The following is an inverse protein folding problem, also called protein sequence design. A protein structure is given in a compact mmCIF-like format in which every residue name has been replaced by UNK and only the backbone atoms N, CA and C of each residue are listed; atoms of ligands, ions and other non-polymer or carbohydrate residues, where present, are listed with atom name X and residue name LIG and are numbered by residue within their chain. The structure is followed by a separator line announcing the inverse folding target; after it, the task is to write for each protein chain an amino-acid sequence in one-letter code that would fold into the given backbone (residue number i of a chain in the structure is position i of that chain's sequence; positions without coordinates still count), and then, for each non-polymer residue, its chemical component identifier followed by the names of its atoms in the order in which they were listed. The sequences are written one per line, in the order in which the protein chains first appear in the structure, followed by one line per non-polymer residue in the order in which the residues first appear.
data_IF_263437655113
#
_entry.id   IF_263437655113
#
_cell.length_a   1.000
_cell.length_b   1.000
_cell.length_c   1.000
_cell.angle_alpha   90.00
_cell.angle_beta   90.00
_cell.angle_gamma   90.00
#
_symmetry.space_group_name_H-M   'P 1'
#
loop_
_entity.id
_entity.type
_entity.pdbx_description
1 polymer ?
#
# COMPACT_ATOMS: atom_id res chain seq x y z
N UNK A 1 0.84 -10.90 14.68
CA UNK A 1 2.59 -10.34 13.91
C UNK A 1 2.41 -8.84 13.75
N UNK A 2 1.25 -8.52 12.67
CA UNK A 2 1.26 -6.80 12.89
C UNK A 2 1.05 -6.01 13.93
N UNK A 3 0.46 -6.66 15.22
CA UNK A 3 0.28 -6.69 16.59
C UNK A 3 1.72 -6.52 17.11
N UNK A 4 2.20 -7.20 17.01
CA UNK A 4 3.61 -7.17 17.37
C UNK A 4 4.46 -5.75 17.20
N UNK A 5 4.57 -5.52 15.87
CA UNK A 5 5.34 -4.32 15.10
C UNK A 5 4.63 -2.99 15.92
N UNK A 6 3.38 -2.72 15.94
CA UNK A 6 2.98 -1.61 16.51
C UNK A 6 2.69 -1.82 18.16
N UNK A 7 2.93 -2.60 18.45
CA UNK A 7 3.32 -2.91 20.03
C UNK A 7 4.91 -2.28 20.50
N UNK A 8 5.42 -2.65 19.93
CA UNK A 8 7.00 -1.94 19.82
C UNK A 8 7.38 -0.75 19.26
N UNK A 9 6.59 0.04 18.40
CA UNK A 9 6.16 0.79 18.15
C UNK A 9 5.93 1.76 18.97
N UNK A 10 4.99 1.30 19.57
CA UNK A 10 3.78 2.34 20.92
C UNK A 10 4.70 2.52 21.87
N UNK A 11 5.23 1.37 22.07
CA UNK A 11 5.99 1.62 23.90
C UNK A 11 8.03 2.29 23.50
N UNK A 12 8.68 1.29 22.69
CA UNK A 12 9.38 1.88 22.16
C UNK A 12 10.16 3.14 21.54
N UNK A 13 9.16 3.12 20.25
CA UNK A 13 9.72 3.74 19.29
C UNK A 13 8.93 5.38 19.12
N UNK A 14 8.01 5.37 19.78
CA UNK A 14 6.82 6.46 19.68
C UNK A 14 7.07 7.93 20.47
N UNK A 15 8.15 8.60 19.51
CA UNK A 15 8.61 9.98 20.70
C UNK A 15 7.61 10.89 20.60
N UNK A 16 6.66 11.04 19.47
CA UNK A 16 5.81 11.98 19.36
C UNK A 16 4.19 11.22 19.96
N UNK A 17 3.57 11.95 20.41
CA UNK A 17 2.14 11.52 20.88
C UNK A 17 1.48 11.31 19.49
N UNK A 18 0.46 10.30 19.03
CA UNK A 18 -0.63 10.30 17.63
C UNK A 18 -2.01 10.70 18.36
N UNK A 19 -2.48 11.82 18.29
CA UNK A 19 -3.71 12.11 18.89
C UNK A 19 -4.70 12.08 17.66
N UNK A 20 -5.27 10.54 18.37
CA UNK A 20 -6.09 9.61 17.59
C UNK A 20 -7.93 10.98 18.07
N UNK A 21 -8.77 10.87 16.68
CA UNK A 21 -9.91 12.03 16.51
C UNK A 21 -11.08 11.19 16.03
N UNK A 22 -12.20 11.49 16.84
CA UNK A 22 -13.39 10.74 16.18
C UNK A 22 -14.09 11.33 15.41
N UNK A 23 -13.66 12.86 14.96
CA UNK A 23 -14.45 13.49 13.48
C UNK A 23 -14.63 12.37 12.56
N UNK A 24 -16.11 12.39 12.62
CA UNK A 24 -16.24 10.91 11.51
C UNK A 24 -16.69 11.83 10.30
N UNK A 25 -16.68 12.98 10.15
CA UNK A 25 -16.68 13.55 7.96
C UNK A 25 -14.88 13.25 7.82
N UNK A 26 -14.43 13.93 8.87
CA UNK A 26 -12.76 13.36 8.40
C UNK A 26 -12.65 11.96 8.27
N UNK A 27 -12.61 11.43 9.10
CA UNK A 27 -12.57 9.98 9.18
C UNK A 27 -13.20 8.98 7.98
N UNK A 28 -14.34 9.60 7.06
CA UNK A 28 -14.82 9.36 6.14
C UNK A 28 -13.62 9.53 4.63
N UNK A 29 -13.70 11.23 4.35
CA UNK A 29 -12.65 11.64 3.98
C UNK A 29 -11.02 10.86 4.07
N UNK A 30 -10.73 10.82 5.04
CA UNK A 30 -9.34 9.85 5.11
C UNK A 30 -9.36 8.70 4.61
N UNK A 31 -10.53 7.62 4.71
CA UNK A 31 -10.49 6.38 4.53
C UNK A 31 -11.42 6.42 2.69
N UNK A 32 -11.92 7.42 2.31
CA UNK A 32 -11.99 7.65 0.83
C UNK A 32 -10.96 7.91 -0.11
N UNK A 33 -9.75 8.66 0.68
CA UNK A 33 -8.06 8.78 -0.25
C UNK A 33 -7.44 7.49 0.33
N UNK A 34 -7.69 6.75 1.25
CA UNK A 34 -6.60 5.99 1.48
C UNK A 34 -6.99 4.24 0.11
N UNK A 35 -5.55 4.04 -0.62
CA UNK A 35 -5.58 2.98 -1.64
C UNK A 35 -4.51 1.97 -0.92
N UNK A 36 -4.65 0.91 -1.63
CA UNK A 36 -3.40 0.29 -2.04
C UNK A 36 -2.06 0.66 -2.83
N UNK A 37 -1.00 -0.74 -3.25
CA UNK A 37 -0.52 -0.36 -4.12
C UNK A 37 -0.37 -0.34 -5.46
N UNK A 38 -0.09 0.64 -6.30
CA UNK A 38 -0.23 0.62 -7.62
C UNK A 38 -0.21 -0.74 -8.54
N UNK A 39 -1.18 -1.57 -9.05
CA UNK A 39 -0.72 -2.37 -10.20
C UNK A 39 -1.21 -2.24 -11.20
N UNK A 40 -0.38 -2.18 -12.37
CA UNK A 40 -0.87 -1.64 -13.81
C UNK A 40 -0.44 -2.49 -15.08
N UNK A 41 -0.88 -2.98 -16.06
CA UNK A 41 -0.42 -3.53 -16.81
C UNK A 41 -0.59 -2.41 -18.41
N UNK A 42 0.82 -2.37 -18.36
CA UNK A 42 0.95 -1.09 -19.32
C UNK A 42 0.85 -1.74 -20.98
N UNK A 43 1.82 -3.09 -20.65
CA UNK A 43 0.93 -4.18 -22.04
C UNK A 43 0.52 -5.09 -21.62
N UNK A 44 -0.55 -5.75 -22.29
CA UNK A 44 -1.31 -7.16 -22.17
C UNK A 44 -0.75 -7.85 -23.69
N UNK A 45 -0.18 -8.60 -23.58
CA UNK A 45 0.15 -9.91 -24.03
C UNK A 45 1.99 -11.04 -24.51
N UNK A 46 2.05 -11.21 -25.12
CA UNK A 46 3.23 -11.45 -25.40
C UNK A 46 4.30 -10.46 -26.04
N UNK A 47 5.35 -9.48 -25.23
CA UNK A 47 6.35 -8.89 -25.62
C UNK A 47 6.94 -9.29 -26.81
N UNK A 48 7.79 -8.12 -27.33
CA UNK A 48 8.60 -8.75 -28.60
C UNK A 48 9.79 -9.35 -27.85
N UNK A 49 10.62 -10.04 -28.95
CA UNK A 49 11.84 -10.67 -28.25
C UNK A 49 12.89 -9.46 -27.91
N UNK A 50 13.15 -9.26 -26.88
CA UNK A 50 14.67 -7.96 -26.57
C UNK A 50 14.31 -8.68 -24.98
N UNK A 51 15.76 -7.60 -24.13
CA UNK A 51 15.79 -7.83 -23.22
C UNK A 51 14.90 -7.35 -22.14
N UNK A 52 14.48 -7.93 -21.17
CA UNK A 52 13.75 -7.12 -19.98
C UNK A 52 14.48 -7.30 -18.93
N UNK A 53 13.94 -6.89 -17.77
CA UNK A 53 14.48 -6.64 -16.65
C UNK A 53 13.13 -6.26 -15.30
N UNK A 54 13.26 -7.03 -14.58
CA UNK A 54 12.56 -7.20 -13.27
C UNK A 54 13.22 -6.69 -11.99
N UNK A 55 12.53 -5.32 -11.82
CA UNK A 55 13.34 -4.57 -10.95
C UNK A 55 11.96 -4.44 -9.61
N UNK A 56 12.65 -4.15 -8.56
CA UNK A 56 11.76 -3.97 -7.22
C UNK A 56 12.53 -3.35 -6.38
N UNK A 57 11.96 -2.34 -5.96
CA UNK A 57 12.50 -1.20 -4.74
C UNK A 57 12.68 -1.88 -3.44
N UNK A 58 13.80 -2.10 -2.90
CA UNK A 58 14.52 -2.54 -1.68
C UNK A 58 13.57 -1.67 -0.69
N UNK A 59 12.44 -2.45 -0.35
CA UNK A 59 12.12 -1.81 1.27
C UNK A 59 10.79 -0.76 0.85
N UNK A 60 10.24 -0.61 0.33
CA UNK A 60 9.29 0.56 -0.72
C UNK A 60 8.69 1.21 0.48
N UNK A 61 8.01 0.78 1.41
CA UNK A 61 6.95 1.16 2.77
C UNK A 61 8.01 1.68 3.08
N UNK A 62 8.74 0.90 4.09
CA UNK A 62 9.88 1.52 4.99
C UNK A 62 10.87 3.03 4.46
N UNK A 63 11.02 2.62 3.19
CA UNK A 63 11.74 3.73 2.74
C UNK A 63 10.96 5.23 2.84
N UNK A 64 9.91 5.43 1.96
CA UNK A 64 9.01 6.46 2.25
C UNK A 64 8.79 6.82 3.53
N UNK A 65 8.42 6.20 4.45
CA UNK A 65 8.24 6.12 5.90
C UNK A 65 9.21 7.27 6.70
N UNK A 66 10.40 6.75 6.26
CA UNK A 66 11.42 7.80 6.65
C UNK A 66 11.46 8.61 5.55
N UNK A 67 11.31 9.13 4.96
CA UNK A 67 11.21 10.28 3.80
C UNK A 67 9.68 11.54 4.06
N UNK A 68 9.56 10.88 4.54
CA UNK A 68 8.19 12.17 4.82
C UNK A 68 7.37 12.70 6.32
N UNK A 69 6.90 13.27 6.69
CA UNK A 69 6.59 13.64 7.87
C UNK A 69 4.92 13.21 7.55
N UNK A 70 4.75 12.75 8.62
CA UNK A 70 3.05 12.39 8.80
C UNK A 70 2.30 12.22 10.39
N UNK A 71 1.12 12.60 9.73
CA UNK A 71 -0.37 13.16 10.38
C UNK A 71 0.17 12.39 11.61
N UNK A 72 0.00 13.59 12.73
CA UNK A 72 0.12 13.49 14.48
C UNK A 72 -1.28 13.53 15.25
N UNK A 73 -1.94 14.73 14.47
CA UNK A 73 -2.49 15.29 15.27
C UNK A 73 -3.64 15.92 14.26
N UNK A 74 -4.94 15.90 14.74
CA UNK A 74 -5.99 16.34 13.32
C UNK A 74 -6.06 18.34 14.13
N UNK A 75 -5.94 19.23 13.24
CA UNK A 75 -6.07 20.79 13.88
C UNK A 75 -7.52 21.33 13.81
N UNK A 76 -7.67 21.00 12.42
CA UNK A 76 -8.90 21.52 11.84
C UNK A 76 -9.61 20.89 10.43
N UNK A 77 -10.39 21.08 10.04
CA UNK A 77 -11.33 20.58 9.13
C UNK A 77 -11.76 22.00 8.45
N UNK A 78 -12.12 22.38 7.39
CA UNK A 78 -13.26 22.86 7.06
C UNK A 78 -13.97 22.40 5.08
N UNK A 79 -15.06 22.72 5.23
CA UNK A 79 -15.34 22.53 3.31
C UNK A 79 -15.47 23.93 2.82
N UNK A 80 -15.17 24.84 3.06
CA UNK A 80 -15.10 26.22 2.64
C UNK A 80 -13.00 27.05 2.86
N UNK A 81 -12.78 26.92 1.30
CA UNK A 81 -11.38 27.39 1.45
C UNK A 81 -11.37 27.73 -0.21
N UNK A 82 -10.49 29.12 0.07
CA UNK A 82 -10.07 29.34 -1.39
C UNK A 82 -9.14 29.09 -1.80
N UNK A 83 -8.10 28.95 -3.11
CA UNK A 83 -7.61 28.22 -2.78
C UNK A 83 -5.98 28.87 -2.76
N UNK A 84 -6.27 30.68 -2.80
CA UNK A 84 -4.81 31.42 -2.02
C UNK A 84 -4.78 30.64 -1.08
N UNK A 85 -6.02 30.49 0.48
CA UNK A 85 -5.84 30.31 1.45
C UNK A 85 -5.64 28.62 1.37
N UNK A 86 -6.13 27.67 0.75
CA UNK A 86 -5.33 26.65 0.79
C UNK A 86 -4.01 26.34 0.60
N UNK A 87 -3.30 26.96 -0.77
CA UNK A 87 -1.87 27.12 -0.77
C UNK A 87 -1.33 27.38 0.77
N UNK A 88 -1.41 28.10 1.23
CA UNK A 88 -0.81 29.43 2.27
C UNK A 88 -1.42 28.26 3.39
N UNK A 89 -2.02 27.10 3.91
CA UNK A 89 -1.74 26.52 4.87
C UNK A 89 -1.03 25.09 4.18
N UNK A 90 -1.09 24.59 3.04
CA UNK A 90 -0.62 23.51 2.42
C UNK A 90 1.06 23.23 2.84
N UNK A 91 1.51 24.88 2.68
CA UNK A 91 2.64 24.84 3.52
C UNK A 91 2.90 24.88 5.09
N UNK A 92 2.29 24.72 6.21
CA UNK A 92 2.32 24.94 7.43
C UNK A 92 1.66 23.56 7.79
N UNK A 93 1.12 22.84 6.85
CA UNK A 93 0.24 21.62 7.46
C UNK A 93 0.41 20.57 6.46
N UNK A 94 0.56 19.20 7.38
CA UNK A 94 -0.11 17.82 6.21
C UNK A 94 -1.79 18.32 6.14
N UNK A 95 -1.93 17.78 5.08
CA UNK A 95 -3.40 17.85 4.37
C UNK A 95 -3.60 17.06 3.78
N UNK A 96 -4.96 16.66 4.02
CA UNK A 96 -5.61 15.34 2.96
C UNK A 96 -7.01 16.36 2.80
N UNK A 97 -7.34 16.35 1.05
CA UNK A 97 -8.20 16.78 0.82
C UNK A 97 -9.09 16.40 -0.37
N UNK A 98 -10.33 16.40 -0.80
CA UNK A 98 -11.42 16.36 -1.68
C UNK A 98 -10.87 17.70 -2.89
N UNK A 99 -10.75 17.01 -4.01
CA UNK A 99 -10.48 18.10 -4.84
C UNK A 99 -11.12 18.08 -6.51
N UNK A 100 -11.17 18.83 -7.29
CA UNK A 100 -11.49 18.20 -8.54
C UNK A 100 -10.28 19.12 -9.19
N UNK A 101 -9.57 17.96 -9.88
CA UNK A 101 -8.59 18.15 -10.30
C UNK A 101 -8.86 18.43 -12.04
N UNK A 102 -7.56 18.44 -12.82
CA UNK A 102 -7.34 18.22 -14.28
C UNK A 102 -6.01 18.01 -14.56
N UNK A 103 -5.41 16.63 -14.52
CA UNK A 103 -4.21 16.21 -14.90
C UNK A 103 -3.71 15.37 -16.03
N UNK A 104 -2.58 14.96 -16.73
CA UNK A 104 -2.44 14.75 -17.56
C UNK A 104 -2.03 13.44 -17.67
N UNK A 105 -1.38 13.17 -16.55
CA UNK A 105 -0.46 11.80 -15.94
C UNK A 105 -1.32 10.88 -15.32
N UNK A 106 -1.12 9.97 -14.93
CA UNK A 106 -1.84 8.79 -14.38
C UNK A 106 -1.60 8.53 -12.75
N UNK A 107 -1.16 9.66 -11.96
CA UNK A 107 -0.82 9.17 -10.37
C UNK A 107 -1.73 9.01 -9.46
N UNK A 108 -2.96 9.57 -9.31
CA UNK A 108 -3.81 10.14 -8.80
C UNK A 108 -4.67 8.52 -8.98
N UNK A 109 -4.35 7.90 -7.78
CA UNK A 109 -5.63 6.74 -7.60
C UNK A 109 -6.83 6.60 -7.34
N UNK A 110 -7.82 6.44 -7.91
CA UNK A 110 -9.44 6.00 -7.81
C UNK A 110 -10.09 5.15 -7.88
N UNK A 111 -11.29 4.58 -7.27
CA UNK A 111 -12.20 3.58 -7.42
C UNK A 111 -13.19 4.21 -8.45
N UNK A 112 -13.09 3.03 -9.54
CA UNK A 112 -13.87 2.57 -10.53
C UNK A 112 -14.58 1.54 -10.68
N UNK A 113 -15.80 1.18 -10.09
CA UNK A 113 -16.43 -0.18 -10.78
C UNK A 113 -15.81 -0.63 -9.33
N UNK A 114 -15.38 -1.09 -8.46
CA UNK A 114 -14.52 -1.54 -7.49
C UNK A 114 -13.37 -1.96 -7.48
N UNK A 115 -12.71 -0.91 -8.56
CA UNK A 115 -11.32 -1.43 -9.43
C UNK A 115 -10.54 -0.13 -9.02
N UNK A 116 -9.07 -0.37 -8.46
CA UNK A 116 -8.29 0.42 -8.57
C UNK A 116 -7.46 1.23 -9.73
N UNK A 117 -7.98 2.41 -10.58
CA UNK A 117 -7.73 2.86 -11.63
C UNK A 117 -6.59 4.21 -11.13
N UNK A 118 -6.09 4.78 -12.16
CA UNK A 118 -4.84 5.51 -12.67
C UNK A 118 -5.78 6.83 -14.18
N UNK A 119 -6.81 7.62 -13.42
CA UNK A 119 -7.14 8.20 -14.84
C UNK A 119 -6.65 9.49 -14.77
N UNK A 120 -6.50 9.66 -16.28
CA UNK A 120 -6.62 10.97 -16.57
C UNK A 120 -7.58 11.87 -16.68
N UNK A 121 -7.51 13.86 -17.51
CA UNK A 121 -8.32 14.46 -17.73
C UNK A 121 -8.68 14.72 -16.38
N UNK A 122 -10.24 15.30 -15.93
CA UNK A 122 -10.88 15.95 -15.36
C UNK A 122 -11.96 14.72 -14.49
N UNK A 123 -11.35 14.88 -12.80
CA UNK A 123 -11.95 13.79 -12.04
C UNK A 123 -12.18 15.00 -10.91
N UNK A 124 -12.76 14.28 -9.42
CA UNK A 124 -12.93 14.75 -8.14
C UNK A 124 -12.24 13.55 -7.71
N UNK A 125 -11.34 13.79 -6.32
CA UNK A 125 -10.44 12.83 -5.70
C UNK A 125 -9.85 13.20 -4.71
N UNK A 126 -9.84 12.57 -3.47
CA UNK A 126 -9.32 12.56 -1.97
C UNK A 126 -7.67 12.37 -1.93
N UNK A 127 -7.07 12.77 -1.75
CA UNK A 127 -5.29 13.23 -1.96
C UNK A 127 -5.19 13.28 -0.48
N UNK A 128 -3.45 13.31 -0.58
CA UNK A 128 -2.70 13.77 0.59
C UNK A 128 -1.94 14.69 0.10
N UNK A 129 -0.84 15.13 1.06
CA UNK A 129 -0.12 16.29 1.30
C UNK A 129 1.13 16.44 -0.05
N UNK A 130 1.44 15.09 -0.60
CA UNK A 130 2.80 15.77 -1.70
C UNK A 130 2.22 15.83 -3.17
N UNK A 131 0.84 14.41 -3.10
CA UNK A 131 -0.10 14.90 -4.30
C UNK A 131 -0.56 16.30 -4.69
N UNK A 132 -1.11 16.97 -3.56
CA UNK A 132 -1.66 18.03 -3.30
C UNK A 132 -0.58 19.37 -3.58
N UNK A 133 0.61 19.22 -3.36
CA UNK A 133 1.76 19.73 -3.15
C UNK A 133 2.03 20.03 -5.02
N UNK A 134 2.57 18.86 -5.65
CA UNK A 134 2.51 18.58 -6.87
C UNK A 134 0.91 19.24 -8.15
N UNK A 135 -0.22 18.94 -7.57
CA UNK A 135 -1.30 19.51 -7.88
C UNK A 135 -1.11 21.06 -7.93
N UNK A 136 -1.00 21.90 -6.74
CA UNK A 136 -0.53 23.27 -6.57
C UNK A 136 0.39 23.89 -7.52
N UNK A 137 1.29 22.97 -7.31
CA UNK A 137 2.78 23.35 -8.36
C UNK A 137 2.70 23.17 -9.98
N UNK A 138 1.61 22.44 -10.61
CA UNK A 138 1.16 22.18 -11.83
C UNK A 138 -0.03 22.73 -12.32
N UNK A 139 -0.84 23.48 -11.35
CA UNK A 139 -1.95 24.42 -11.41
C UNK A 139 -3.19 23.86 -11.82
N UNK A 140 -3.14 22.50 -11.58
CA UNK A 140 -4.30 21.70 -11.79
C UNK A 140 -4.95 20.80 -11.16
N UNK A 141 -5.33 21.87 -10.29
CA UNK A 141 -6.63 22.08 -9.18
C UNK A 141 -7.72 22.75 -9.89
N UNK A 142 -8.68 22.71 -9.81
CA UNK A 142 -10.06 23.08 -10.11
C UNK A 142 -10.76 23.77 -9.01
N UNK A 143 -10.96 23.13 -8.12
CA UNK A 143 -11.64 22.88 -6.94
C UNK A 143 -11.19 22.48 -5.49
N UNK A 144 -11.15 23.39 -4.53
CA UNK A 144 -10.82 22.24 -3.36
C UNK A 144 -12.84 22.31 -2.88
N UNK A 145 -13.43 21.53 -2.44
CA UNK A 145 -14.37 21.39 -2.10
C UNK A 145 -14.08 20.64 -0.60
N UNK A 146 -12.96 20.20 0.03
CA UNK A 146 -12.92 19.87 1.60
C UNK A 146 -11.51 19.81 2.01
N UNK A 147 -11.30 19.96 3.12
CA UNK A 147 -9.99 19.63 3.33
C UNK A 147 -9.45 19.35 4.76
N UNK A 148 -8.98 18.40 5.69
CA UNK A 148 -8.67 18.10 6.89
C UNK A 148 -7.02 18.60 6.75
N UNK A 149 -6.51 19.29 7.58
CA UNK A 149 -5.53 19.93 8.44
C UNK A 149 -4.86 19.00 8.93
N UNK A 150 -3.53 18.80 9.22
CA UNK A 150 -3.15 18.01 10.62
C UNK A 150 -1.60 18.51 10.94
N UNK A 151 -0.91 18.48 12.30
CA UNK A 151 0.60 18.52 12.57
C UNK A 151 0.58 17.16 11.87
N UNK A 152 2.24 17.70 11.18
CA UNK A 152 3.19 16.47 10.82
C UNK A 152 4.28 16.36 11.71
N UNK A 153 4.79 14.62 11.83
CA UNK A 153 5.96 14.65 12.00
C UNK A 153 6.87 13.54 11.63
N UNK A 154 8.40 13.45 11.96
CA UNK A 154 8.91 12.03 11.85
C UNK A 154 8.64 11.23 12.67
N UNK A 155 7.38 10.67 12.62
CA UNK A 155 7.57 9.45 13.21
C UNK A 155 7.95 7.83 13.29
N UNK A 156 8.30 7.42 12.00
CA UNK A 156 8.95 6.61 11.50
C UNK A 156 10.58 5.90 11.71
N UNK A 157 11.31 7.32 11.73
CA UNK A 157 12.14 7.27 11.36
C UNK A 157 13.30 6.39 12.35
N UNK A 158 13.25 6.41 13.86
CA UNK A 158 13.77 5.21 14.53
C UNK A 158 13.17 4.01 14.28
N UNK A 159 12.29 3.73 14.28
CA UNK A 159 11.45 2.57 14.04
C UNK A 159 12.37 1.65 12.71
N UNK A 160 12.24 2.33 11.80
CA UNK A 160 12.92 2.15 10.48
C UNK A 160 14.02 1.70 10.63
N UNK A 161 14.83 2.75 10.94
CA UNK A 161 16.10 2.91 11.33
C UNK A 161 17.19 1.58 12.12
N UNK A 162 16.07 1.08 13.04
CA UNK A 162 16.59 0.31 14.26
C UNK A 162 15.91 -1.18 13.30
N UNK A 163 15.34 -1.58 12.89
CA UNK A 163 14.55 -2.61 12.16
C UNK A 163 15.72 -2.86 10.66
N UNK A 164 16.08 -1.56 10.31
CA UNK A 164 17.20 -1.98 8.90
C UNK A 164 18.24 -2.55 9.25
N UNK A 165 19.12 -1.93 10.12
CA UNK A 165 20.37 -2.24 11.19
C UNK A 165 19.78 -3.80 11.44
N UNK A 166 19.19 -4.11 11.82
CA UNK A 166 18.75 -5.67 12.61
C UNK A 166 18.88 -6.58 11.19
N UNK A 167 18.14 -6.07 10.52
CA UNK A 167 17.83 -6.78 8.95
C UNK A 167 19.52 -6.93 7.72
N UNK A 168 19.99 -5.52 8.18
CA UNK A 168 21.35 -5.66 7.84
C UNK A 168 22.07 -6.68 8.29
N UNK A 169 22.46 -7.04 9.76
CA UNK A 169 22.79 -7.64 10.57
C UNK A 169 22.91 -8.90 10.01
N UNK A 170 21.67 -9.29 10.39
CA UNK A 170 21.06 -11.18 9.95
C UNK A 170 21.49 -11.13 8.27
N UNK A 171 21.60 -10.40 7.51
CA UNK A 171 22.24 -10.74 6.18
C UNK A 171 23.34 -10.71 6.05
N UNK A 172 24.00 -9.93 6.53
CA UNK A 172 25.77 -10.22 6.46
C UNK A 172 25.66 -11.91 7.69
N UNK A 173 25.31 -11.80 8.72
CA UNK A 173 25.24 -13.79 9.55
C UNK A 173 24.55 -14.37 8.61
N UNK A 174 24.03 -14.83 7.46
CA UNK A 174 23.53 -15.79 6.97
C UNK A 174 21.88 -15.90 7.30
N UNK A 175 21.62 -15.58 8.38
CA UNK A 175 19.98 -15.48 8.87
C UNK A 175 19.04 -15.10 8.43
N UNK A 176 18.98 -15.84 7.47
CA UNK A 176 17.57 -15.69 7.07
C UNK A 176 15.98 -15.70 7.51
N UNK A 177 15.88 -16.37 8.59
CA UNK A 177 14.49 -16.02 9.43
C UNK A 177 14.69 -14.57 10.26
N UNK A 178 15.86 -14.04 10.66
CA UNK A 178 15.75 -12.83 11.69
C UNK A 178 15.48 -11.81 10.59
N UNK A 179 16.36 -11.79 9.80
CA UNK A 179 16.56 -11.31 8.05
C UNK A 179 14.52 -10.93 7.90
N UNK A 180 13.87 -11.87 7.79
CA UNK A 180 12.33 -12.21 7.44
C UNK A 180 11.63 -11.35 8.65
N UNK A 181 11.93 -11.69 9.72
CA UNK A 181 11.45 -11.05 10.87
C UNK A 181 11.61 -9.26 10.77
N UNK A 182 12.84 -9.16 10.68
CA UNK A 182 13.02 -7.65 10.75
C UNK A 182 12.45 -6.77 9.55
N UNK A 183 12.87 -7.51 8.22
CA UNK A 183 11.57 -7.31 7.58
C UNK A 183 9.91 -6.81 7.55
N UNK A 184 9.63 -7.46 7.90
CA UNK A 184 8.26 -7.60 8.52
C UNK A 184 8.31 -6.76 9.39
N UNK A 185 8.64 -6.62 10.13
CA UNK A 185 8.12 -5.81 11.62
C UNK A 185 8.35 -4.12 10.40
N UNK A 186 8.94 -4.00 9.67
CA UNK A 186 9.08 -2.47 9.11
C UNK A 186 7.90 -2.60 7.85
N UNK A 187 7.24 -3.54 7.00
CA UNK A 187 6.49 -3.33 5.93
C UNK A 187 4.61 -3.59 6.84
N UNK A 188 4.68 -4.07 7.83
CA UNK A 188 3.80 -4.42 8.46
C UNK A 188 2.78 -3.30 9.56
N UNK A 189 3.68 -2.27 10.02
CA UNK A 189 3.61 -1.31 11.02
C UNK A 189 2.70 -0.30 10.53
N UNK A 190 3.08 0.59 9.18
CA UNK A 190 1.94 1.24 8.43
C UNK A 190 0.03 1.04 8.51
N UNK A 191 0.60 -0.54 7.74
CA UNK A 191 -1.01 -1.17 7.76
C UNK A 191 -2.12 -1.22 9.42
N UNK A 192 -1.06 -1.06 10.36
CA UNK A 192 -2.25 -1.17 12.15
C UNK A 192 -2.95 0.71 12.09
N UNK A 193 -2.13 1.41 11.31
CA UNK A 193 -3.00 2.65 11.75
C UNK A 193 -4.38 2.64 10.30
N UNK A 194 -4.31 1.79 9.14
CA UNK A 194 -5.52 1.65 8.17
C UNK A 194 -6.38 0.24 8.99
N UNK A 195 -6.06 0.19 10.45
CA UNK A 195 -6.89 -1.28 10.78
C UNK A 195 -8.70 -0.95 10.89
N UNK A 196 -9.53 -1.64 10.71
CA UNK A 196 -10.72 -1.75 10.91
C UNK A 196 -11.21 -2.11 11.78
N UNK A 197 -11.62 -2.11 12.66
CA UNK A 197 -12.61 -3.23 13.74
C UNK A 197 -13.02 -4.29 12.92
N UNK A 198 -13.15 -5.74 13.63
CA UNK A 198 -13.74 -6.62 13.62
C UNK A 198 -15.32 -6.58 14.25
N UNK A 199 -16.34 -6.74 13.92
CA UNK A 199 -17.65 -6.90 14.14
C UNK A 199 -17.76 -8.40 14.57
N UNK A 200 -18.06 -8.37 16.21
CA UNK A 200 -18.27 -9.82 16.75
C UNK A 200 -19.92 -9.59 16.62
N UNK A 201 -20.23 -10.64 15.27
CA UNK A 201 -21.81 -10.53 15.46
C UNK A 201 -22.56 -11.52 16.13
N UNK A 202 -21.92 -12.76 16.28
CA UNK A 202 -22.17 -13.80 17.62
C UNK A 202 -21.08 -14.85 18.10
N UNK A 203 -21.23 -14.96 19.30
CA UNK A 203 -20.80 -15.22 20.30
C UNK A 203 -21.15 -16.78 20.75
N UNK A 204 -21.09 -17.32 21.19
CA UNK A 204 -21.39 -18.58 21.59
C UNK A 204 -20.23 -20.10 22.26
N UNK A 205 -20.83 -20.62 23.47
CA UNK A 205 -19.90 -21.69 23.73
C UNK A 205 -19.63 -22.67 22.89
N UNK A 206 -18.51 -23.93 22.33
CA UNK A 206 -18.30 -24.99 21.95
C UNK A 206 -17.31 -25.86 22.80
N UNK A 207 -17.69 -26.97 22.26
CA UNK A 207 -16.06 -28.03 23.25
C UNK A 207 -15.23 -27.27 23.40
N UNK A 208 -14.64 -27.42 23.85
CA UNK A 208 -12.61 -27.05 24.16
C UNK A 208 -12.09 -27.16 23.16
N UNK A 209 -12.26 -28.98 23.14
CA UNK A 209 -11.01 -29.51 21.91
C UNK A 209 -11.87 -29.50 20.48
N UNK A 210 -12.95 -28.55 19.98
CA UNK A 210 -13.35 -28.38 18.89
C UNK A 210 -12.22 -26.91 18.19
N UNK A 211 -11.39 -27.14 17.42
CA UNK A 211 -10.43 -26.19 16.63
C UNK A 211 -10.91 -25.97 14.94
N UNK A 212 -12.33 -25.32 15.06
CA UNK A 212 -12.48 -24.50 13.44
C UNK A 212 -11.91 -23.69 12.98
N UNK A 213 -11.94 -23.05 11.75
CA UNK A 213 -11.75 -21.87 10.85
C UNK A 213 -12.37 -21.43 9.59
N UNK A 214 -13.30 -20.98 9.22
CA UNK A 214 -13.66 -21.20 7.75
C UNK A 214 -14.10 -19.91 7.54
N UNK A 215 -14.07 -19.03 6.28
CA UNK A 215 -14.83 -18.23 5.95
C UNK A 215 -16.30 -18.21 5.42
N UNK A 216 -17.31 -17.83 5.21
CA UNK A 216 -18.39 -17.69 4.60
C UNK A 216 -18.69 -16.41 4.11
N UNK A 217 -19.50 -16.59 3.36
CA UNK A 217 -20.25 -15.24 2.44
C UNK A 217 -21.86 -15.32 2.42
N UNK A 218 -22.56 -14.52 3.42
CA UNK A 218 -23.75 -14.47 4.01
C UNK A 218 -24.71 -13.81 1.88
N UNK A 219 -25.54 -15.06 2.07
CA UNK A 219 -26.29 -14.84 0.73
C UNK A 219 -27.06 -13.50 0.15
N UNK A 220 -27.91 -12.67 0.88
CA UNK A 220 -28.76 -11.84 1.10
C UNK A 220 -28.22 -10.70 1.68
N UNK A 221 -26.84 -10.49 1.97
CA UNK A 221 -25.88 -9.26 2.30
C UNK A 221 -24.82 -9.07 1.61
N UNK A 222 -24.65 -10.34 0.78
CA UNK A 222 -23.34 -10.58 0.50
C UNK A 222 -21.88 -10.23 0.76
N UNK A 223 -22.21 -9.88 2.31
CA UNK A 223 -21.16 -9.95 3.34
C UNK A 223 -20.07 -10.91 3.43
N UNK A 224 -18.80 -10.82 4.07
CA UNK A 224 -18.38 -11.99 4.46
C UNK A 224 -17.65 -12.19 5.49
N UNK A 225 -18.17 -13.19 6.58
CA UNK A 225 -18.19 -13.30 7.64
C UNK A 225 -16.98 -14.68 7.92
N UNK A 226 -16.13 -14.77 9.16
CA UNK A 226 -15.50 -15.39 9.69
C UNK A 226 -15.79 -16.69 11.02
N UNK A 227 -15.54 -17.44 10.79
CA UNK A 227 -16.20 -18.23 12.18
C UNK A 227 -15.23 -19.01 13.20
N UNK A 228 -14.64 -18.90 13.52
CA UNK A 228 -13.77 -19.23 14.77
C UNK A 228 -14.15 -20.08 15.82
N UNK A 229 -13.62 -21.23 16.07
CA UNK A 229 -13.74 -22.16 17.09
C UNK A 229 -12.53 -22.18 18.17
N UNK A 230 -12.54 -21.80 18.91
CA UNK A 230 -11.25 -22.04 19.65
C UNK A 230 -11.26 -22.14 21.50
N UNK A 231 -11.06 -23.04 22.11
CA UNK A 231 -10.87 -22.50 23.29
C UNK A 231 -12.70 -22.62 24.19
N UNK A 232 -13.15 -23.37 23.45
CA UNK A 232 -14.10 -23.02 23.90
C UNK A 232 -15.41 -22.40 23.64
N UNK A 233 -15.21 -21.45 22.52
CA UNK A 233 -15.76 -20.36 22.10
C UNK A 233 -15.77 -20.41 20.57
N UNK A 234 -17.42 -20.61 20.07
CA UNK A 234 -17.53 -19.81 18.85
C UNK A 234 -17.58 -18.84 18.54
N UNK A 235 -16.87 -17.77 17.56
CA UNK A 235 -17.26 -16.39 17.39
C UNK A 235 -17.09 -16.05 15.67
N UNK A 236 -18.21 -15.62 15.61
CA UNK A 236 -18.48 -14.99 13.84
C UNK A 236 -18.12 -14.00 14.29
N UNK A 237 -17.44 -13.42 13.39
CA UNK A 237 -16.80 -11.84 13.14
C UNK A 237 -17.10 -11.29 11.67
N UNK A 238 -17.58 -10.79 11.05
CA UNK A 238 -18.13 -9.58 10.40
C UNK A 238 -16.62 -8.41 10.16
N UNK A 239 -15.73 -8.26 8.70
CA UNK A 239 -15.65 -7.21 8.85
C UNK A 239 -15.80 -5.75 8.86
N UNK A 240 -15.56 -5.55 9.85
CA UNK A 240 -16.64 -4.25 10.77
C UNK A 240 -15.90 -2.82 9.85
N UNK A 241 -16.77 -1.22 9.90
CA UNK A 241 -16.94 -0.55 9.20
C UNK A 241 -15.89 0.49 9.86
N UNK A 242 -15.89 0.62 11.44
CA UNK A 242 -15.29 1.16 12.03
C UNK A 242 -14.31 1.06 12.24
N UNK A 243 -12.86 2.17 12.11
CA UNK A 243 -11.73 2.25 12.67
C UNK A 243 -11.74 1.63 13.88
N UNK A 244 -10.81 1.38 13.89
CA UNK A 244 -9.81 0.51 15.27
C UNK A 244 -9.49 1.86 16.34
N UNK A 245 -9.84 1.15 17.42
CA UNK A 245 -9.29 2.16 18.59
C UNK A 245 -7.60 2.73 18.21
N UNK A 246 -6.76 2.42 17.81
CA UNK A 246 -5.79 3.43 17.76
C UNK A 246 -5.42 3.67 16.19
N UNK A 247 -6.12 3.48 15.18
CA UNK A 247 -6.37 3.94 13.78
C UNK A 247 -6.37 5.40 13.35
N UNK A 248 -5.31 5.30 12.81
CA UNK A 248 -4.98 7.16 12.26
C UNK A 248 -5.31 7.03 10.78
N UNK A 249 -6.32 7.07 9.97
CA UNK A 249 -6.37 6.09 8.56
C UNK A 249 -5.31 7.49 7.23
N UNK A 250 -5.39 8.62 7.86
CA UNK A 250 -4.74 9.47 7.16
C UNK A 250 -3.03 9.34 7.18
N UNK A 251 -2.42 8.40 8.41
CA UNK A 251 -0.62 8.18 8.25
C UNK A 251 -1.04 7.24 7.09
N UNK A 252 -1.83 6.12 7.20
CA UNK A 252 -1.57 4.94 6.16
C UNK A 252 -1.76 5.80 4.82
N UNK A 253 -2.78 6.56 4.43
CA UNK A 253 -3.03 6.97 3.31
C UNK A 253 -1.88 7.73 2.99
N UNK A 254 -1.57 8.80 3.72
CA UNK A 254 0.06 9.22 3.22
C UNK A 254 0.93 8.51 3.15
N UNK A 255 1.46 7.11 3.68
CA UNK A 255 2.57 6.30 3.27
C UNK A 255 2.33 5.58 1.88
N UNK A 256 1.29 4.99 1.98
CA UNK A 256 0.57 4.50 0.34
C UNK A 256 1.07 5.25 -0.53
N UNK A 257 0.18 6.42 -0.68
CA UNK A 257 0.08 7.75 -1.35
C UNK A 257 1.62 8.04 -2.04
N UNK A 258 2.15 8.12 -0.95
CA UNK A 258 3.80 8.51 -1.06
C UNK A 258 4.42 7.29 -1.89
N UNK A 259 4.35 6.48 -1.25
CA UNK A 259 4.66 4.88 -2.35
C UNK A 259 4.62 4.97 -3.76
N UNK A 260 3.30 5.24 -4.01
CA UNK A 260 2.39 5.02 -5.03
C UNK A 260 2.92 6.52 -6.06
N UNK A 261 3.36 7.47 -5.34
CA UNK A 261 4.06 9.08 -6.02
C UNK A 261 5.64 8.36 -6.39
N UNK A 262 6.29 7.80 -5.91
CA UNK A 262 7.66 7.04 -6.07
C UNK A 262 7.63 6.60 -7.15
N UNK A 263 6.80 5.35 -7.03
CA UNK A 263 6.42 4.57 -8.14
C UNK A 263 6.50 5.09 -9.50
N UNK A 264 5.29 6.27 -10.02
CA UNK A 264 5.03 6.87 -10.81
C UNK A 264 6.26 7.40 -11.36
N UNK A 265 7.20 8.35 -10.18
CA UNK A 265 8.12 9.22 -10.02
C UNK A 265 9.21 8.14 -11.24
N UNK A 266 9.24 6.86 -10.69
CA UNK A 266 10.67 6.37 -11.01
C UNK A 266 9.88 5.43 -12.76
N UNK A 267 8.58 5.34 -12.96
CA UNK A 267 8.54 4.97 -13.76
C UNK A 267 8.55 6.03 -15.33
N UNK A 268 8.01 7.39 -14.72
CA UNK A 268 8.91 8.32 -15.55
C UNK A 268 9.48 8.86 -16.09
N UNK A 269 11.08 8.22 -15.12
CA UNK A 269 12.49 8.19 -14.95
C UNK A 269 12.67 7.26 -16.11
N UNK A 270 12.27 5.47 -16.33
CA UNK A 270 12.25 5.25 -17.27
C UNK A 270 12.23 5.53 -18.18
N UNK A 271 11.11 5.83 -18.76
CA UNK A 271 10.12 6.58 -19.74
C UNK A 271 8.95 5.56 -19.72
N UNK A 272 7.77 6.07 -19.64
CA UNK A 272 6.14 5.48 -19.86
C UNK A 272 6.61 4.30 -20.80
N UNK A 273 7.34 4.45 -22.03
CA UNK A 273 7.03 3.74 -22.92
C UNK A 273 8.21 2.46 -22.57
N UNK A 274 8.81 2.33 -22.09
CA UNK A 274 10.20 1.31 -21.61
C UNK A 274 9.64 0.53 -19.94
N UNK A 275 7.96 0.89 -19.81
CA UNK A 275 7.77 0.06 -18.54
C UNK A 275 6.22 -0.69 -19.09
N UNK A 276 6.52 -1.90 -18.80
CA UNK A 276 5.49 -3.02 -19.34
C UNK A 276 4.28 -3.67 -18.06
N UNK A 277 4.81 -3.30 -17.03
CA UNK A 277 3.87 -3.84 -15.92
C UNK A 277 4.67 -3.18 -14.14
N UNK A 278 3.76 -3.17 -13.56
CA UNK A 278 4.16 -2.78 -12.08
C UNK A 278 2.89 -3.49 -11.16
N UNK A 279 3.80 -4.16 -10.12
CA UNK A 279 3.19 -4.17 -9.17
C UNK A 279 3.98 -3.96 -7.50
N UNK A 280 3.18 -2.48 -7.11
CA UNK A 280 3.64 -2.30 -5.98
C UNK A 280 4.75 -1.40 -5.66
N UNK A 281 6.18 -2.17 -5.58
CA UNK A 281 7.04 -1.84 -5.86
C UNK A 281 8.47 -2.47 -6.76
N UNK A 282 7.76 -3.19 -7.51
CA UNK A 282 8.01 -4.30 -8.70
C UNK A 282 7.77 -3.20 -10.60
N UNK A 283 8.73 -3.28 -10.95
CA UNK A 283 8.72 -3.30 -12.05
C UNK A 283 9.09 -3.60 -13.60
N UNK A 284 8.52 -3.94 -14.43
CA UNK A 284 9.41 -4.64 -15.56
C UNK A 284 9.49 -3.68 -16.70
N UNK A 285 10.77 -3.23 -17.57
CA UNK A 285 11.27 -2.54 -17.84
C UNK A 285 12.33 -3.49 -19.39
N UNK A 286 12.61 -3.00 -20.48
CA UNK A 286 13.04 -2.73 -21.58
C UNK A 286 14.98 -2.50 -20.94
N UNK A 287 15.56 -2.82 -22.01
CA UNK A 287 16.84 -2.03 -21.92
C UNK A 287 17.19 -0.46 -21.60
N UNK A 288 16.28 -0.05 -22.52
CA UNK A 288 16.58 1.70 -22.04
C UNK A 288 15.68 2.03 -20.81
N UNK A 289 14.63 1.62 -20.65
CA UNK A 289 14.18 1.64 -19.01
C UNK A 289 15.30 1.71 -17.79
N UNK A 290 15.85 0.45 -18.22
CA UNK A 290 17.51 -0.32 -16.77
C UNK A 290 18.44 0.89 -16.83
N UNK A 291 18.58 1.19 -18.26
CA UNK A 291 19.87 1.99 -18.30
C UNK A 291 19.33 3.75 -17.55
N UNK A 292 18.25 4.47 -17.87
CA UNK A 292 17.68 5.18 -17.38
C UNK A 292 17.80 5.32 -15.69
N UNK A 293 17.06 4.28 -15.18
CA UNK A 293 17.32 3.68 -13.42
C UNK A 293 18.57 3.44 -13.02
N UNK A 294 19.80 3.29 -13.89
CA UNK A 294 21.31 2.61 -13.49
C UNK A 294 21.93 2.93 -12.25
N UNK A 295 21.81 4.52 -12.40
CA UNK A 295 22.49 5.29 -11.12
C UNK A 295 21.33 5.49 -9.51
N UNK A 296 20.69 4.31 -9.52
CA UNK A 296 19.53 4.06 -8.60
C UNK A 296 19.65 2.65 -8.23
N UNK A 297 20.52 1.56 -9.31
CA UNK A 297 20.04 0.27 -8.88
C UNK A 297 21.32 -0.38 -7.97
N UNK A 298 20.74 -0.53 -7.11
CA UNK A 298 21.53 -1.48 -5.60
C UNK A 298 21.23 -2.14 -5.51
N UNK A 299 22.12 -3.24 -5.00
CA UNK A 299 21.29 -4.73 -5.04
C UNK A 299 20.83 -4.90 -3.23
N UNK A 300 20.71 -3.75 -1.94
CA UNK A 300 20.24 -3.91 -1.00
C UNK A 300 20.28 -2.81 0.05
N UNK A 301 20.25 -1.62 -1.04
CA UNK A 301 20.00 -0.03 -0.39
C UNK A 301 18.91 0.43 0.05
N UNK A 302 18.92 1.18 1.20
CA UNK A 302 17.20 1.16 0.88
C UNK A 302 16.42 2.13 0.42
N UNK A 303 15.28 1.41 -0.47
CA UNK A 303 14.75 2.78 -1.35
C UNK A 303 15.30 2.79 -2.92
N UNK A 304 16.78 1.98 -3.11
CA UNK A 304 17.14 1.62 -4.16
C UNK A 304 16.41 0.49 -5.26
N UNK A 305 16.46 0.42 -6.79
CA UNK A 305 15.97 -0.67 -7.25
C UNK A 305 16.90 -1.78 -7.03
N UNK A 306 16.09 -2.69 -6.57
CA UNK A 306 17.28 -4.18 -6.68
C UNK A 306 16.87 -4.70 -8.45
N UNK A 307 17.81 -5.41 -8.79
CA UNK A 307 17.61 -6.22 -9.85
C UNK A 307 17.39 -7.86 -9.32
N UNK A 308 16.12 -8.28 -9.58
CA UNK A 308 15.35 -9.23 -9.01
C UNK A 308 15.73 -10.42 -10.86
N UNK A 309 15.81 -10.24 -11.72
CA UNK A 309 15.73 -11.17 -12.55
C UNK A 309 15.58 -10.16 -14.16
N UNK A 310 16.39 -11.11 -14.98
CA UNK A 310 16.68 -10.76 -16.53
C UNK A 310 15.77 -11.67 -17.72
N UNK A 311 15.29 -11.28 -18.62
CA UNK A 311 14.76 -12.76 -19.48
C UNK A 311 15.02 -11.94 -20.50
N UNK A 312 14.53 -13.16 -21.91
CA UNK A 312 14.03 -12.44 -23.08
C UNK A 312 12.87 -12.82 -23.76
N UNK A 313 11.95 -13.06 -22.81
CA UNK A 313 10.35 -13.78 -22.98
C UNK A 313 9.52 -13.14 -21.97
N UNK A 314 8.68 -12.27 -22.04
CA UNK A 314 7.50 -12.03 -21.00
C UNK A 314 6.00 -12.16 -21.37
N UNK A 315 5.22 -12.70 -21.02
CA UNK A 315 3.44 -12.37 -21.23
C UNK A 315 3.26 -11.95 -20.45
N UNK A 316 2.40 -11.15 -20.41
CA UNK A 316 1.77 -10.42 -19.41
C UNK A 316 0.29 -10.70 -19.81
N UNK A 317 -0.75 -11.20 -18.63
CA UNK A 317 -2.18 -11.65 -19.38
C UNK A 317 -3.20 -10.56 -17.91
N UNK A 318 -2.60 -10.31 -17.15
CA UNK A 318 -3.10 -8.91 -16.75
C UNK A 318 -2.69 -8.98 -14.74
N UNK A 319 -3.45 -8.54 -14.28
CA UNK A 319 -2.63 -7.88 -12.95
C UNK A 319 -2.83 -9.17 -12.37
N UNK A 320 -1.20 -8.93 -11.57
CA UNK A 320 -0.88 -10.35 -10.72
C UNK A 320 -1.29 -11.78 -12.08
N UNK A 321 -0.96 -11.85 -13.15
CA UNK A 321 -1.13 -12.84 -13.70
C UNK A 321 -0.07 -12.90 -15.25
N UNK A 322 1.14 -13.21 -14.98
CA UNK A 322 1.98 -13.01 -15.80
C UNK A 322 3.26 -13.81 -16.52
N UNK A 323 3.97 -14.15 -17.04
CA UNK A 323 5.60 -14.97 -17.33
C UNK A 323 6.66 -14.31 -17.42
N UNK A 324 7.19 -14.51 -16.77
CA UNK A 324 8.82 -13.44 -17.19
C UNK A 324 9.78 -14.43 -17.12
N UNK A 325 10.31 -15.04 -18.28
CA UNK A 325 11.24 -16.42 -18.23
C UNK A 325 10.72 -17.16 -17.95
N UNK A 326 10.77 -18.42 -17.26
CA UNK A 326 10.49 -19.49 -16.63
C UNK A 326 9.48 -19.10 -15.31
N UNK A 327 9.68 -17.97 -14.40
CA UNK A 327 8.61 -17.57 -13.73
C UNK A 327 7.06 -17.19 -13.95
N UNK A 328 6.42 -18.00 -13.71
CA UNK A 328 4.98 -17.84 -13.80
C UNK A 328 4.32 -17.85 -12.74
N UNK A 329 3.41 -16.04 -12.80
CA UNK A 329 2.90 -16.06 -11.35
C UNK A 329 0.81 -15.80 -11.77
N UNK A 330 0.47 -16.67 -11.79
CA UNK A 330 -0.98 -16.48 -11.10
C UNK A 330 -1.99 -16.14 -10.07
N UNK A 331 -2.37 -14.91 -9.62
CA UNK A 331 -3.39 -14.68 -8.76
C UNK A 331 -4.28 -15.73 -8.04
N UNK A 332 -3.79 -15.90 -6.72
CA UNK A 332 -4.60 -17.26 -5.75
C UNK A 332 -4.21 -18.51 -6.55
N UNK A 333 -2.86 -18.74 -7.07
CA UNK A 333 -2.35 -19.71 -7.68
C UNK A 333 -0.98 -19.71 -6.75
N UNK A 334 -0.85 -20.66 -5.99
CA UNK A 334 0.74 -20.78 -5.38
C UNK A 334 1.75 -21.28 -6.49
N UNK A 335 2.82 -21.00 -5.89
CA UNK A 335 3.89 -21.77 -7.29
C UNK A 335 3.97 -23.43 -7.18
N UNK A 336 3.54 -23.95 -5.96
CA UNK A 336 3.44 -25.79 -5.70
C UNK A 336 1.89 -26.02 -6.08
N UNK A 337 1.51 -25.46 -6.94
CA UNK A 337 -0.06 -25.77 -6.91
C UNK A 337 0.02 -26.57 -8.07
N UNK A 338 -0.59 -27.78 -8.33
CA UNK A 338 -0.90 -28.89 -9.30
C UNK A 338 -2.21 -28.59 -10.17
N UNK A 339 -1.97 -28.34 -11.35
CA UNK A 339 -3.02 -28.29 -12.49
C UNK A 339 -3.26 -29.44 -12.73
N UNK A 340 -4.36 -29.34 -12.46
CA UNK A 340 -5.54 -30.86 -12.58
C UNK A 340 -6.39 -30.86 -13.95
N UNK A 341 -6.77 -29.57 -14.57
CA UNK A 341 -7.55 -29.41 -15.20
C UNK A 341 -6.95 -27.90 -15.83
N UNK A 342 -7.63 -27.69 -17.32
CA UNK A 342 -7.96 -25.98 -17.80
C UNK A 342 -8.64 -25.39 -16.49
N UNK A 343 -7.87 -24.14 -16.53
CA UNK A 343 -8.25 -23.33 -15.39
C UNK A 343 -8.11 -24.04 -13.96
N UNK A 344 -8.30 -25.09 -13.55
CA UNK A 344 -7.86 -26.02 -12.36
C UNK A 344 -7.02 -26.39 -11.49
N UNK A 345 -6.76 -25.82 -10.22
CA UNK A 345 -5.26 -26.08 -9.70
C UNK A 345 -5.94 -26.42 -8.07
N UNK A 346 -5.07 -27.90 -7.85
CA UNK A 346 -5.47 -27.91 -6.63
C UNK A 346 -3.60 -27.62 -5.53
N UNK A 347 -4.44 -27.40 -4.61
CA UNK A 347 -2.83 -26.00 -3.71
C UNK A 347 -3.38 -26.79 -2.30
N UNK A 348 -2.40 -26.53 -1.31
CA UNK A 348 -3.12 -27.04 0.24
C UNK A 348 -3.59 -25.45 0.45
N UNK A 349 -4.49 -26.12 1.45
CA UNK A 349 -5.21 -24.51 2.05
C UNK A 349 -4.02 -24.28 3.70
N UNK A 350 -3.42 -23.48 2.97
CA UNK A 350 -2.56 -22.86 4.21
C UNK A 350 -3.53 -21.95 5.43
N UNK A 351 -3.41 -22.28 6.49
CA UNK A 351 -3.73 -21.37 7.62
C UNK A 351 -3.52 -19.54 6.87
#
# INVERSE_FOLDING_TARGET
RPSQAFNAYRHRFMRHPIYIHDNARVITLEREGYFGGRTECFYIGKLPKDKYFKLDINSLYPFVMTQHDYPTKLCFHTQRITLSRFKRFLDKYLVMARVVVNIKEPYIAKRINNRTCFPVGRFECVVCTEVLKRLVKDRTIIKVQEAAFYKGKRIFNEYIDFFNKLKEGYSRDGDKFGRRVSKYMMNTLYGKFGQRCEEVMHEEDSPLEKVESYGGRDLVSGKRYWVVVYGGRLTVTEKGEKNGYNTFVSIAAHVTENARLLLWDSIKKAGVGSVFYCDTDSIFTNSEGFTRLGGEIHVSKLGCWKLEDKTFGVTIRGPKDYTFGDETHRKGIRKNAVKVADNTFEQDKGR
#
